data_IF_998696186047
#
_entry.id   IF_998696186047
#
_cell.length_a   1.000
_cell.length_b   1.000
_cell.length_c   1.000
_cell.angle_alpha   90.00
_cell.angle_beta   90.00
_cell.angle_gamma   90.00
#
_symmetry.space_group_name_H-M   'P 1'
#
loop_
_entity.id
_entity.type
_entity.pdbx_description
1 polymer ?
#
# COMPACT_ATOMS: atom_id res chain seq x y z
N UNK A 1 -20.52 -59.56 33.60
CA UNK A 1 -20.33 -60.42 32.84
C UNK A 1 -21.78 -60.53 32.23
N UNK A 2 -23.10 -60.18 32.97
CA UNK A 2 -24.68 -60.41 32.87
C UNK A 2 -25.37 -61.74 32.60
N UNK A 3 -24.23 -62.73 33.21
CA UNK A 3 -25.26 -64.08 33.01
C UNK A 3 -25.57 -64.31 34.58
N UNK A 4 -25.99 -65.37 34.77
CA UNK A 4 -26.76 -65.69 36.39
C UNK A 4 -25.62 -66.66 36.41
N UNK A 5 -26.14 -67.51 37.89
CA UNK A 5 -25.00 -68.29 38.12
C UNK A 5 -25.57 -69.74 37.61
N UNK A 6 -26.80 -69.98 37.31
CA UNK A 6 -27.33 -71.31 36.77
C UNK A 6 -27.19 -71.14 35.30
N UNK A 7 -26.94 -69.87 34.51
CA UNK A 7 -26.47 -70.08 33.13
C UNK A 7 -24.89 -70.63 32.82
N UNK A 8 -24.06 -70.21 33.40
CA UNK A 8 -22.46 -70.58 33.91
C UNK A 8 -22.47 -71.80 34.12
N UNK A 9 -22.42 -72.34 35.53
CA UNK A 9 -22.73 -73.54 35.76
C UNK A 9 -22.45 -74.56 35.00
N UNK A 10 -21.34 -75.34 35.07
CA UNK A 10 -21.16 -76.93 34.27
C UNK A 10 -20.51 -76.31 32.66
N UNK A 11 -20.39 -74.75 32.56
CA UNK A 11 -20.51 -74.65 31.05
C UNK A 11 -18.43 -74.14 31.27
N UNK A 12 -17.91 -74.57 30.25
CA UNK A 12 -16.59 -74.19 30.04
C UNK A 12 -16.39 -72.78 29.90
N UNK A 13 -15.17 -72.45 30.31
CA UNK A 13 -15.22 -71.32 30.95
C UNK A 13 -14.66 -70.24 29.07
N UNK A 14 -13.97 -71.41 27.93
CA UNK A 14 -14.39 -70.74 26.41
C UNK A 14 -15.25 -69.68 26.37
N UNK A 15 -16.64 -69.94 27.19
CA UNK A 15 -18.13 -69.10 26.70
C UNK A 15 -17.54 -67.87 27.21
N UNK A 16 -16.70 -67.57 27.70
CA UNK A 16 -15.99 -66.16 27.95
C UNK A 16 -15.08 -65.52 27.03
N UNK A 17 -14.61 -66.93 26.39
CA UNK A 17 -13.41 -66.19 25.00
C UNK A 17 -13.76 -65.64 23.76
N UNK A 18 -13.39 -64.57 23.37
CA UNK A 18 -13.61 -64.51 21.69
C UNK A 18 -13.60 -65.95 21.26
N UNK A 19 -14.09 -65.79 19.98
CA UNK A 19 -14.38 -67.61 19.47
C UNK A 19 -12.91 -67.47 18.67
N UNK A 20 -12.54 -66.58 18.04
CA UNK A 20 -10.68 -66.32 17.27
C UNK A 20 -9.74 -66.95 18.01
N UNK A 21 -9.76 -66.49 19.68
CA UNK A 21 -9.07 -66.68 20.48
C UNK A 21 -8.92 -68.12 21.72
N UNK A 22 -10.29 -69.12 21.27
CA UNK A 22 -10.53 -69.75 22.00
C UNK A 22 -9.53 -71.15 21.25
N UNK A 23 -9.14 -71.91 20.32
CA UNK A 23 -8.30 -72.28 19.79
C UNK A 23 -7.13 -72.39 19.66
N UNK A 24 -6.38 -71.03 20.24
CA UNK A 24 -5.29 -70.23 20.38
C UNK A 24 -4.33 -71.15 20.92
N UNK A 25 -2.76 -70.98 20.42
CA UNK A 25 -2.44 -71.76 21.49
C UNK A 25 -1.43 -70.88 22.32
N UNK A 26 -2.30 -69.59 22.59
CA UNK A 26 -1.81 -68.82 23.89
C UNK A 26 -2.84 -69.62 24.61
N UNK A 27 -4.51 -69.85 24.60
CA UNK A 27 -5.18 -70.27 25.56
C UNK A 27 -4.93 -71.48 25.40
N UNK A 28 -4.91 -72.30 25.15
CA UNK A 28 -4.10 -73.81 25.23
C UNK A 28 -3.39 -73.81 26.35
N UNK A 29 -1.68 -72.59 26.52
CA UNK A 29 -0.48 -72.16 26.88
C UNK A 29 -1.36 -71.93 28.48
N UNK A 30 -2.40 -71.12 28.27
CA UNK A 30 -2.66 -70.91 29.82
C UNK A 30 -3.56 -71.18 30.31
N UNK A 31 -4.19 -72.37 29.80
CA UNK A 31 -4.47 -73.47 30.80
C UNK A 31 -3.12 -74.95 30.84
N UNK A 32 -2.52 -75.14 30.39
CA UNK A 32 -1.40 -75.96 30.44
C UNK A 32 -0.62 -75.17 31.85
N UNK A 33 0.14 -73.88 32.01
CA UNK A 33 0.52 -72.84 33.22
C UNK A 33 -0.34 -73.49 34.22
N UNK A 34 -1.78 -73.08 34.20
CA UNK A 34 -2.50 -73.26 35.32
C UNK A 34 -2.74 -74.82 36.01
N UNK A 35 -2.41 -75.52 34.92
CA UNK A 35 -2.57 -77.14 35.23
C UNK A 35 -1.22 -77.55 35.81
N UNK A 36 -0.05 -76.92 35.80
CA UNK A 36 1.09 -76.76 36.23
C UNK A 36 1.19 -76.25 37.81
N UNK A 37 0.33 -75.41 38.35
CA UNK A 37 -0.17 -74.87 39.60
C UNK A 37 0.38 -73.37 39.72
N UNK A 38 0.52 -72.74 37.97
CA UNK A 38 1.40 -71.53 38.08
C UNK A 38 0.24 -70.47 37.86
N UNK A 39 -0.14 -69.69 38.41
CA UNK A 39 -0.95 -68.58 38.51
C UNK A 39 -0.48 -67.53 36.99
N UNK A 40 -2.00 -66.95 36.90
CA UNK A 40 -1.87 -66.04 35.70
C UNK A 40 -2.58 -64.89 36.05
N UNK A 41 -1.88 -63.74 35.86
CA UNK A 41 -2.48 -62.38 36.01
C UNK A 41 -2.38 -61.47 34.43
N UNK A 42 -3.05 -61.13 34.36
CA UNK A 42 -3.27 -59.95 33.56
C UNK A 42 -4.55 -59.58 32.99
N UNK A 43 -5.04 -58.15 31.81
CA UNK A 43 -5.97 -57.96 30.84
C UNK A 43 -6.64 -59.05 29.80
N UNK A 44 -7.59 -58.90 30.41
CA UNK A 44 -8.52 -59.97 29.15
C UNK A 44 -9.21 -59.36 28.43
N UNK A 45 -9.42 -59.65 27.14
CA UNK A 45 -10.79 -59.28 26.55
C UNK A 45 -12.13 -60.61 26.66
N UNK A 46 -13.04 -60.14 27.15
CA UNK A 46 -13.72 -61.23 27.21
C UNK A 46 -15.61 -61.07 26.87
N UNK A 47 -16.14 -62.41 26.69
CA UNK A 47 -17.40 -61.87 26.12
C UNK A 47 -18.71 -62.10 27.36
N UNK A 48 -19.30 -61.82 27.42
CA UNK A 48 -20.66 -61.05 28.70
C UNK A 48 -21.60 -61.54 27.55
N UNK A 49 -22.63 -61.92 28.54
CA UNK A 49 -24.44 -62.30 27.86
C UNK A 49 -24.69 -61.58 26.94
N UNK A 50 -25.24 -61.84 25.58
CA UNK A 50 -25.16 -61.27 24.73
C UNK A 50 -24.16 -61.32 23.26
N UNK A 51 -23.05 -61.11 23.83
CA UNK A 51 -21.82 -60.98 22.82
C UNK A 51 -21.50 -59.79 23.47
N UNK A 52 -21.71 -58.98 24.24
CA UNK A 52 -20.53 -57.73 24.80
C UNK A 52 -19.81 -58.27 25.01
N UNK A 53 -18.38 -57.49 24.85
CA UNK A 53 -17.58 -57.33 24.86
C UNK A 53 -17.10 -56.73 26.10
N UNK A 54 -16.13 -57.28 26.97
CA UNK A 54 -15.69 -56.53 28.55
C UNK A 54 -14.19 -57.44 28.56
N UNK A 55 -13.61 -56.02 29.19
CA UNK A 55 -12.35 -56.18 29.30
C UNK A 55 -12.36 -56.17 30.62
N UNK A 56 -11.63 -57.17 31.23
CA UNK A 56 -11.33 -57.62 32.60
C UNK A 56 -9.84 -57.13 33.28
N UNK A 57 -9.66 -56.70 34.13
CA UNK A 57 -8.09 -57.25 34.85
C UNK A 57 -8.50 -58.40 36.13
N UNK A 58 -7.54 -59.59 35.68
CA UNK A 58 -8.30 -60.19 36.34
C UNK A 58 -7.03 -61.23 36.45
N UNK A 59 -6.82 -62.07 37.73
CA UNK A 59 -5.65 -62.82 38.18
C UNK A 59 -7.02 -64.56 38.54
N UNK A 60 -6.06 -65.59 37.75
CA UNK A 60 -6.17 -66.93 37.72
C UNK A 60 -5.46 -67.25 39.18
N UNK A 61 -6.21 -68.23 39.62
CA UNK A 61 -5.23 -68.76 40.92
C UNK A 61 -5.60 -69.94 41.07
N UNK A 62 -4.53 -71.19 40.64
CA UNK A 62 -5.01 -73.04 40.78
C UNK A 62 -4.64 -72.83 42.22
N UNK A 63 -5.91 -73.99 42.49
CA UNK A 63 -5.83 -74.00 44.40
C UNK A 63 -5.15 -75.79 44.15
N UNK A 64 -4.49 -75.56 44.79
CA UNK A 64 -3.83 -77.10 45.16
C UNK A 64 -4.42 -77.81 45.86
N UNK A 65 -4.35 -79.94 46.09
CA UNK A 65 -4.72 -80.43 46.77
C UNK A 65 -3.29 -80.97 48.05
N UNK A 66 -3.77 -81.53 48.78
CA UNK A 66 -2.59 -81.69 49.30
C UNK A 66 -1.23 -82.22 49.08
N UNK A 67 -1.57 -83.12 47.55
CA UNK A 67 -0.23 -83.60 47.03
C UNK A 67 0.12 -82.70 46.33
N UNK A 68 0.03 -81.36 46.06
CA UNK A 68 0.47 -80.82 45.53
C UNK A 68 0.10 -80.29 43.82
N UNK A 69 -1.34 -81.00 43.62
CA UNK A 69 -1.97 -81.02 42.21
C UNK A 69 -2.65 -80.12 42.06
N UNK A 70 -3.20 -78.95 41.16
CA UNK A 70 -3.92 -78.03 41.04
C UNK A 70 -5.70 -78.87 40.51
N UNK A 71 -6.38 -79.02 41.28
CA UNK A 71 -7.77 -79.41 41.24
C UNK A 71 -9.18 -78.31 40.58
N UNK A 72 -8.41 -77.27 41.14
CA UNK A 72 -9.79 -76.13 41.01
C UNK A 72 -8.89 -74.49 40.63
N UNK A 73 -9.68 -73.19 39.71
CA UNK A 73 -8.90 -72.51 39.48
C UNK A 73 -9.59 -71.42 40.25
N UNK A 74 -9.64 -70.69 40.92
CA UNK A 74 -10.22 -68.83 41.50
C UNK A 74 -9.74 -68.10 40.67
N UNK A 75 -10.86 -67.35 40.31
CA UNK A 75 -10.72 -66.23 39.54
C UNK A 75 -11.11 -64.58 40.30
N UNK A 76 -10.09 -63.96 40.45
CA UNK A 76 -10.58 -62.68 40.49
C UNK A 76 -10.52 -61.81 39.80
N UNK A 77 -11.67 -60.56 39.23
CA UNK A 77 -11.51 -59.58 37.85
C UNK A 77 -12.49 -58.44 38.45
N UNK A 78 -12.01 -57.75 37.77
CA UNK A 78 -12.29 -56.20 38.16
C UNK A 78 -12.84 -55.96 36.87
N UNK A 79 -14.05 -55.03 36.24
CA UNK A 79 -14.34 -54.78 35.32
C UNK A 79 -13.72 -53.32 34.67
N UNK A 80 -12.51 -53.46 33.80
CA UNK A 80 -11.91 -52.27 33.38
C UNK A 80 -12.57 -51.23 31.95
N UNK A 81 -13.41 -51.96 31.46
CA UNK A 81 -13.77 -51.47 30.31
C UNK A 81 -14.38 -50.16 30.26
N UNK A 82 -14.60 -49.52 31.29
CA UNK A 82 -14.87 -48.05 31.21
C UNK A 82 -13.62 -46.94 30.68
N UNK A 83 -12.30 -47.85 32.28
CA UNK A 83 -11.18 -47.30 32.22
C UNK A 83 -10.44 -47.25 30.63
N UNK A 84 -10.12 -48.17 29.45
CA UNK A 84 -10.00 -49.29 28.23
C UNK A 84 -10.64 -47.83 27.72
N UNK A 85 -12.18 -48.10 27.50
CA UNK A 85 -12.70 -47.18 26.47
C UNK A 85 -12.38 -45.67 26.43
N UNK A 86 -12.06 -44.98 27.81
CA UNK A 86 -11.84 -43.68 27.92
C UNK A 86 -10.47 -43.53 27.70
N UNK A 87 -9.72 -44.32 28.36
CA UNK A 87 -7.76 -43.91 27.72
C UNK A 87 -7.95 -44.31 26.28
N UNK A 88 -8.61 -45.40 25.11
CA UNK A 88 -8.46 -45.12 23.98
C UNK A 88 -9.30 -44.00 23.16
N UNK A 89 -10.19 -42.91 23.82
CA UNK A 89 -10.93 -42.13 23.26
C UNK A 89 -9.96 -40.88 23.50
N UNK A 90 -9.49 -40.57 24.32
CA UNK A 90 -8.25 -40.18 24.94
C UNK A 90 -6.78 -40.25 23.97
N UNK A 91 -6.70 -41.17 23.52
CA UNK A 91 -5.41 -41.07 22.91
C UNK A 91 -5.16 -40.90 21.49
N UNK A 92 -6.99 -41.47 21.14
CA UNK A 92 -7.59 -41.30 19.60
C UNK A 92 -7.51 -39.58 19.32
N UNK A 93 -8.21 -38.94 20.36
CA UNK A 93 -8.04 -37.12 20.61
C UNK A 93 -6.34 -36.82 20.35
N UNK A 94 -6.02 -37.19 21.38
CA UNK A 94 -4.44 -36.45 20.93
C UNK A 94 -3.92 -36.95 19.91
N UNK A 95 -3.54 -38.05 19.27
CA UNK A 95 -3.27 -38.67 17.56
C UNK A 95 -4.08 -37.91 16.87
N UNK A 96 -5.38 -37.29 16.41
CA UNK A 96 -5.64 -36.43 15.67
C UNK A 96 -5.47 -35.29 15.89
N UNK A 97 -5.28 -34.31 17.08
CA UNK A 97 -4.61 -33.29 17.36
C UNK A 97 -3.24 -33.35 16.84
N UNK A 98 -2.29 -34.39 16.90
CA UNK A 98 -1.01 -34.23 16.47
C UNK A 98 -1.19 -34.88 15.02
N UNK A 99 -1.64 -35.33 14.42
CA UNK A 99 -2.24 -35.23 12.90
C UNK A 99 -2.62 -33.85 12.08
N UNK A 100 -3.05 -32.97 13.09
CA UNK A 100 -3.90 -31.45 12.32
C UNK A 100 -2.52 -30.62 12.20
N UNK A 101 -1.95 -31.08 13.82
CA UNK A 101 -1.28 -29.61 14.21
C UNK A 101 -0.13 -29.53 14.82
N UNK A 102 0.62 -28.87 14.62
CA UNK A 102 2.48 -28.44 14.78
C UNK A 102 2.66 -28.46 16.25
N UNK A 103 2.38 -29.61 16.97
CA UNK A 103 2.98 -30.53 18.42
C UNK A 103 4.99 -29.92 18.87
N UNK A 104 5.11 -29.29 19.79
CA UNK A 104 5.93 -29.19 20.17
C UNK A 104 5.70 -29.18 22.00
N UNK A 105 6.87 -30.46 22.42
CA UNK A 105 6.81 -30.32 23.69
C UNK A 105 7.76 -29.63 24.63
N UNK A 106 7.77 -29.19 25.60
CA UNK A 106 8.90 -28.80 26.81
C UNK A 106 9.07 -28.58 27.80
N UNK A 107 9.96 -29.39 28.74
CA UNK A 107 10.03 -29.28 30.22
C UNK A 107 9.46 -27.96 30.57
N UNK A 108 9.52 -27.59 32.20
CA UNK A 108 9.49 -26.31 32.92
C UNK A 108 10.26 -25.62 32.92
N UNK A 109 11.55 -25.93 32.10
CA UNK A 109 12.86 -25.14 31.95
C UNK A 109 12.95 -24.38 30.54
N UNK A 110 11.91 -24.95 30.00
CA UNK A 110 11.72 -24.69 28.59
C UNK A 110 12.86 -25.28 27.18
N UNK A 111 13.35 -26.32 27.76
CA UNK A 111 14.03 -27.08 26.84
C UNK A 111 13.16 -28.28 26.54
N UNK A 112 13.34 -28.55 24.69
CA UNK A 112 12.42 -29.08 24.06
C UNK A 112 12.83 -31.08 24.92
N UNK A 113 11.73 -31.03 24.21
CA UNK A 113 11.19 -32.92 24.69
C UNK A 113 11.08 -33.88 23.62
N UNK A 114 9.98 -33.02 22.77
CA UNK A 114 10.12 -34.17 21.59
C UNK A 114 9.06 -32.52 20.57
N UNK A 115 8.68 -33.35 19.25
CA UNK A 115 8.44 -32.11 18.44
C UNK A 115 7.87 -33.67 16.83
N UNK A 116 6.43 -33.06 16.79
CA UNK A 116 5.95 -33.73 15.85
C UNK A 116 6.51 -33.48 14.18
N UNK A 117 6.12 -34.59 13.25
CA UNK A 117 6.38 -34.28 11.64
C UNK A 117 5.64 -32.45 11.48
N UNK A 118 4.65 -32.03 11.64
CA UNK A 118 4.06 -31.06 11.63
C UNK A 118 4.58 -29.99 11.85
N UNK A 119 5.42 -29.99 12.66
CA UNK A 119 6.14 -28.88 13.69
C UNK A 119 7.63 -29.08 13.15
N UNK A 120 8.40 -29.86 12.64
CA UNK A 120 9.37 -30.18 12.28
C UNK A 120 9.25 -29.42 10.54
N UNK A 121 8.39 -30.06 9.89
CA UNK A 121 8.18 -29.71 8.58
C UNK A 121 8.19 -28.18 8.64
N UNK A 122 7.09 -27.43 9.05
CA UNK A 122 6.92 -25.93 9.31
C UNK A 122 8.41 -24.41 10.10
N UNK A 123 8.93 -25.52 10.35
CA UNK A 123 10.02 -24.39 11.09
C UNK A 123 11.77 -25.14 10.46
N UNK A 124 11.60 -26.49 9.88
CA UNK A 124 13.20 -27.00 8.91
C UNK A 124 13.82 -27.21 9.74
N UNK A 125 13.30 -27.59 10.84
CA UNK A 125 14.89 -28.62 12.25
C UNK A 125 14.46 -29.92 11.74
N UNK A 126 15.17 -30.75 11.77
CA UNK A 126 15.02 -32.18 12.82
C UNK A 126 14.77 -32.22 13.79
N UNK A 127 14.29 -33.48 15.10
CA UNK A 127 13.75 -33.66 15.72
C UNK A 127 15.61 -33.78 16.70
N UNK A 128 16.41 -33.90 16.09
CA UNK A 128 17.95 -34.46 16.63
C UNK A 128 18.67 -32.84 16.56
N UNK A 129 18.01 -31.45 15.83
CA UNK A 129 18.86 -30.56 16.25
C UNK A 129 18.40 -29.85 16.87
N UNK A 130 17.03 -29.98 17.20
CA UNK A 130 16.30 -29.30 18.35
C UNK A 130 16.01 -29.80 19.74
N UNK A 131 15.76 -31.37 19.89
CA UNK A 131 15.54 -31.73 21.11
C UNK A 131 16.86 -31.79 22.39
N UNK A 132 16.75 -31.33 23.43
CA UNK A 132 17.06 -30.98 24.35
C UNK A 132 18.03 -30.00 24.57
N UNK A 133 17.35 -28.96 23.17
CA UNK A 133 18.25 -27.47 23.26
C UNK A 133 16.75 -26.53 24.17
N UNK A 134 17.07 -25.39 24.62
CA UNK A 134 16.24 -24.69 24.86
C UNK A 134 15.20 -23.78 23.66
N UNK A 135 14.28 -23.67 24.02
CA UNK A 135 12.87 -23.26 23.25
C UNK A 135 13.62 -21.95 22.28
N UNK A 136 14.43 -21.15 22.64
CA UNK A 136 15.24 -19.96 22.84
C UNK A 136 15.99 -20.13 20.43
N UNK A 137 16.01 -21.49 20.34
CA UNK A 137 16.40 -21.65 19.22
C UNK A 137 15.58 -21.46 18.17
N UNK A 138 14.30 -21.20 18.25
CA UNK A 138 12.98 -20.29 17.97
C UNK A 138 12.44 -19.13 18.22
N UNK A 139 13.48 -18.74 19.00
CA UNK A 139 12.88 -17.01 19.12
C UNK A 139 14.68 -16.04 18.88
N UNK A 140 14.28 -14.91 18.15
CA UNK A 140 15.54 -13.99 17.75
C UNK A 140 16.20 -13.75 19.34
N UNK A 141 17.34 -13.38 19.24
CA UNK A 141 18.43 -13.09 20.45
C UNK A 141 17.32 -11.66 20.95
N UNK A 142 17.43 -10.39 20.48
CA UNK A 142 16.57 -9.57 20.68
C UNK A 142 15.34 -9.48 22.00
N UNK A 143 14.42 -11.33 21.40
CA UNK A 143 13.53 -11.39 22.40
C UNK A 143 13.62 -12.33 23.70
N UNK A 144 14.64 -12.59 23.68
CA UNK A 144 14.99 -14.13 24.77
C UNK A 144 15.61 -13.47 26.00
N UNK A 145 16.05 -11.55 26.14
CA UNK A 145 16.57 -11.44 27.01
C UNK A 145 15.30 -10.45 27.77
N UNK A 146 14.43 -10.43 26.84
CA UNK A 146 12.67 -9.27 27.05
C UNK A 146 12.52 -10.00 28.54
N UNK A 147 11.81 -8.80 30.02
CA UNK A 147 11.05 -9.38 30.40
C UNK A 147 9.82 -10.33 30.60
N UNK A 148 9.60 -9.80 29.44
CA UNK A 148 7.87 -10.86 29.09
C UNK A 148 8.30 -12.35 28.45
N UNK A 149 9.55 -12.38 28.04
CA UNK A 149 10.04 -13.79 27.87
C UNK A 149 10.14 -14.48 29.21
N UNK A 150 10.71 -13.65 30.15
CA UNK A 150 11.08 -14.50 31.92
C UNK A 150 9.74 -14.64 32.07
N UNK A 151 8.56 -13.60 32.25
CA UNK A 151 7.26 -13.65 32.34
C UNK A 151 6.62 -14.65 32.03
N UNK A 152 6.34 -14.65 30.67
CA UNK A 152 5.97 -15.94 29.58
C UNK A 152 6.12 -17.47 30.62
N UNK A 153 7.51 -17.73 30.90
CA UNK A 153 7.49 -18.92 31.58
C UNK A 153 7.18 -19.08 32.69
N UNK A 154 7.65 -17.95 34.31
CA UNK A 154 7.14 -17.57 34.66
C UNK A 154 5.98 -18.13 35.12
N UNK A 155 4.73 -17.31 34.12
CA UNK A 155 3.37 -17.87 34.25
C UNK A 155 3.05 -19.07 33.86
N UNK A 156 3.62 -20.05 32.57
CA UNK A 156 3.43 -21.39 32.50
C UNK A 156 4.01 -22.31 33.60
N UNK A 157 4.99 -21.80 34.59
CA UNK A 157 5.41 -22.37 35.88
C UNK A 157 4.19 -22.98 36.68
N UNK A 158 3.64 -21.57 37.40
CA UNK A 158 2.39 -20.90 37.71
C UNK A 158 1.02 -22.00 36.84
N UNK A 159 1.14 -22.70 36.30
CA UNK A 159 0.08 -23.40 35.38
C UNK A 159 -0.94 -22.86 34.48
N UNK A 160 -0.58 -21.41 34.78
CA UNK A 160 -1.48 -20.44 33.22
C UNK A 160 -1.42 -20.89 32.10
N UNK A 161 -2.28 -21.13 31.01
CA UNK A 161 -1.38 -21.36 29.70
C UNK A 161 -1.61 -19.86 29.03
N UNK A 162 -0.98 -19.73 27.76
CA UNK A 162 -0.74 -18.75 27.25
C UNK A 162 -0.77 -19.18 25.22
N UNK A 163 -1.93 -17.84 24.90
CA UNK A 163 -2.14 -18.24 23.32
C UNK A 163 -1.93 -16.44 23.07
N UNK A 164 -1.24 -16.97 22.10
CA UNK A 164 -1.31 -15.35 21.00
C UNK A 164 -0.68 -16.03 19.79
N UNK A 165 -0.24 -14.93 18.65
CA UNK A 165 0.48 -15.24 17.34
C UNK A 165 1.54 -14.64 17.72
N UNK A 166 2.95 -15.15 17.17
CA UNK A 166 3.92 -15.19 17.35
C UNK A 166 4.84 -15.39 16.16
N UNK A 167 5.84 -14.52 16.29
CA UNK A 167 6.95 -14.61 15.10
C UNK A 167 7.80 -15.52 15.62
N UNK A 168 8.21 -16.29 15.23
CA UNK A 168 9.74 -17.58 15.44
C UNK A 168 10.36 -17.48 14.15
N UNK A 169 12.12 -17.66 14.25
CA UNK A 169 12.68 -18.31 13.77
C UNK A 169 12.80 -19.44 13.40
N UNK A 170 12.71 -20.31 11.99
CA UNK A 170 12.91 -21.53 11.65
C UNK A 170 14.14 -21.81 11.04
N UNK A 171 14.54 -22.93 10.98
CA UNK A 171 15.91 -22.41 10.03
C UNK A 171 16.25 -21.71 9.52
N UNK A 172 17.70 -21.74 8.94
CA UNK A 172 18.17 -20.99 8.11
C UNK A 172 17.69 -19.04 7.82
N UNK A 173 17.30 -18.76 9.14
CA UNK A 173 17.03 -17.68 9.49
C UNK A 173 15.38 -16.92 9.34
N UNK A 174 14.91 -17.92 9.02
CA UNK A 174 13.78 -17.60 7.99
C UNK A 174 12.63 -17.64 8.93
N UNK A 175 11.90 -16.56 8.80
CA UNK A 175 11.06 -15.87 9.49
C UNK A 175 9.58 -16.76 9.05
N UNK A 176 8.42 -16.97 10.42
CA UNK A 176 7.42 -17.62 10.56
C UNK A 176 6.79 -17.14 11.27
N UNK A 177 4.96 -16.90 10.76
CA UNK A 177 4.48 -16.64 12.43
C UNK A 177 3.65 -17.88 12.64
N UNK A 178 3.05 -17.93 13.83
CA UNK A 178 2.53 -18.83 14.11
C UNK A 178 1.12 -18.42 15.08
N UNK A 179 0.09 -19.05 15.53
CA UNK A 179 -0.97 -18.64 16.15
C UNK A 179 -0.53 -19.96 16.94
N UNK A 180 -0.53 -20.01 18.18
CA UNK A 180 -0.03 -21.15 18.87
C UNK A 180 -0.50 -20.86 20.62
N UNK A 181 -0.71 -21.88 20.93
CA UNK A 181 -1.09 -21.73 22.47
C UNK A 181 0.14 -22.76 23.38
N UNK A 182 0.67 -22.75 24.23
CA UNK A 182 0.93 -23.08 25.81
C UNK A 182 0.79 -23.58 26.37
N UNK A 183 0.47 -24.66 27.05
CA UNK A 183 -0.93 -25.20 28.24
C UNK A 183 0.56 -26.56 28.87
N UNK A 184 0.38 -25.65 30.00
CA UNK A 184 0.80 -26.63 30.87
C UNK A 184 0.47 -27.99 31.50
N UNK A 185 0.79 -29.16 31.83
CA UNK A 185 0.28 -30.17 31.71
C UNK A 185 0.60 -30.73 33.05
N UNK A 186 0.01 -31.11 33.93
CA UNK A 186 0.18 -31.35 35.38
C UNK A 186 0.46 -32.99 35.63
N UNK A 187 0.55 -33.05 36.52
CA UNK A 187 0.92 -34.57 37.41
C UNK A 187 -0.57 -34.68 38.17
N UNK A 188 0.01 -35.79 38.76
CA UNK A 188 -1.31 -36.52 39.83
C UNK A 188 -1.57 -35.50 41.49
N UNK A 189 -0.40 -34.72 41.52
CA UNK A 189 -0.14 -33.88 42.14
C UNK A 189 -0.70 -32.52 42.19
N UNK A 190 -0.81 -32.24 40.88
CA UNK A 190 -1.49 -30.96 40.26
C UNK A 190 -0.27 -29.86 40.27
N UNK A 191 0.87 -30.27 39.98
CA UNK A 191 1.73 -29.55 39.50
C UNK A 191 2.10 -29.32 38.35
N UNK A 192 2.68 -28.50 37.38
CA UNK A 192 2.86 -28.57 36.31
C UNK A 192 4.19 -29.25 35.86
N UNK A 193 4.47 -30.07 35.23
CA UNK A 193 5.35 -30.86 34.95
C UNK A 193 6.42 -30.86 33.72
N UNK A 194 5.31 -30.76 32.34
CA UNK A 194 6.05 -30.07 30.89
C UNK A 194 4.83 -29.20 30.66
N UNK A 195 4.99 -28.44 29.35
CA UNK A 195 4.34 -27.74 28.10
C UNK A 195 4.07 -28.55 27.01
N UNK A 196 2.76 -28.20 26.68
CA UNK A 196 2.44 -28.95 25.64
C UNK A 196 2.31 -27.91 24.38
N UNK A 197 2.66 -27.39 23.26
CA UNK A 197 2.19 -26.07 22.69
C UNK A 197 1.73 -26.88 21.18
N UNK A 198 0.58 -26.22 21.29
CA UNK A 198 -0.29 -26.54 19.79
C UNK A 198 0.03 -25.24 19.01
N UNK A 199 0.12 -25.23 17.31
CA UNK A 199 0.76 -24.19 16.72
C UNK A 199 0.16 -24.38 15.02
N UNK A 200 -0.26 -23.50 14.81
CA UNK A 200 -0.80 -23.24 13.37
C UNK A 200 0.27 -22.43 12.55
N UNK A 201 1.04 -22.68 11.48
CA UNK A 201 1.47 -22.06 10.81
C UNK A 201 0.55 -20.65 9.95
N UNK A 202 0.62 -19.48 10.29
CA UNK A 202 -0.32 -18.38 9.56
C UNK A 202 0.34 -17.35 9.06
N UNK A 203 1.75 -17.99 8.65
CA UNK A 203 2.49 -17.40 7.65
C UNK A 203 2.65 -16.30 6.44
N UNK A 204 1.82 -16.86 5.75
CA UNK A 204 0.38 -16.54 4.95
C UNK A 204 -0.10 -15.42 4.92
N UNK A 205 -0.99 -15.61 6.25
CA UNK A 205 -1.91 -14.73 6.37
C UNK A 205 -1.51 -13.50 6.86
N UNK A 206 -0.37 -13.63 7.93
CA UNK A 206 0.11 -12.70 8.23
C UNK A 206 1.06 -11.66 7.32
N UNK A 207 1.46 -12.21 6.53
CA UNK A 207 2.28 -11.61 4.84
C UNK A 207 0.99 -11.30 4.54
N UNK A 208 -0.52 -11.69 4.01
CA UNK A 208 -1.28 -10.75 3.27
C UNK A 208 -1.79 -10.11 3.89
N UNK A 209 -2.08 -9.82 5.46
CA UNK A 209 -1.98 -8.81 6.30
C UNK A 209 -1.19 -7.59 6.43
N UNK A 210 -0.29 -7.87 6.48
CA UNK A 210 0.57 -6.94 5.97
C UNK A 210 0.81 -6.56 4.84
N UNK A 211 0.39 -7.00 3.54
CA UNK A 211 0.06 -6.54 2.20
C UNK A 211 -1.00 -5.36 2.08
N UNK A 212 -2.11 -5.83 2.93
CA UNK A 212 -3.25 -4.89 2.85
C UNK A 212 -3.24 -4.20 3.48
N UNK A 213 -2.25 -3.98 4.96
CA UNK A 213 -2.27 -2.84 5.77
C UNK A 213 -1.39 -1.94 4.68
N UNK A 214 -0.49 -2.15 3.71
CA UNK A 214 0.73 -1.36 3.12
C UNK A 214 0.00 -0.97 2.37
N UNK A 215 -1.39 -1.47 1.26
CA UNK A 215 -2.03 -1.04 0.32
C UNK A 215 -3.14 -0.14 0.20
N UNK A 216 -3.47 -0.29 1.62
CA UNK A 216 -4.59 0.75 2.75
C UNK A 216 -3.48 2.29 2.40
N UNK A 217 -2.07 2.17 3.06
CA UNK A 217 -1.59 3.09 3.15
C UNK A 217 -1.51 3.98 1.94
N UNK A 218 -0.80 3.07 0.71
CA UNK A 218 -0.43 4.04 -0.47
C UNK A 218 -2.20 4.31 -1.20
N UNK A 219 -3.04 3.27 -1.13
CA UNK A 219 -4.90 4.88 -1.47
C UNK A 219 -4.84 5.86 -0.87
N UNK A 220 -4.49 5.81 0.81
CA UNK A 220 -4.89 6.99 1.44
C UNK A 220 -4.01 7.88 1.00
N UNK A 221 -2.51 7.53 0.84
CA UNK A 221 -1.56 8.60 0.14
C UNK A 221 -2.26 9.35 -1.47
N UNK A 222 -2.42 8.54 -2.04
CA UNK A 222 -2.78 8.84 -3.57
C UNK A 222 -4.13 9.58 -3.58
N UNK A 223 -5.03 9.01 -2.80
CA UNK A 223 -6.56 9.79 -2.36
C UNK A 223 -5.96 11.12 -1.78
N UNK A 224 -5.41 11.54 -0.58
CA UNK A 224 -5.14 13.04 -0.66
C UNK A 224 -4.21 13.72 -1.35
N UNK A 225 -3.22 13.04 -2.22
CA UNK A 225 -2.54 13.43 -3.44
C UNK A 225 -3.36 14.27 -4.30
N UNK A 226 -4.51 13.03 -5.01
CA UNK A 226 -5.67 13.57 -6.18
C UNK A 226 -6.73 14.51 -5.63
N UNK A 227 -6.64 15.07 -4.23
CA UNK A 227 -7.83 16.01 -4.02
C UNK A 227 -6.88 17.33 -4.07
N UNK A 228 -5.55 17.85 -3.46
CA UNK A 228 -4.54 18.17 -3.65
C UNK A 228 -4.62 19.08 -4.79
N UNK A 229 -4.45 18.14 -5.64
CA UNK A 229 -3.96 18.07 -7.00
C UNK A 229 -5.52 18.92 -7.90
N UNK A 230 -6.99 18.24 -7.52
CA UNK A 230 -7.91 18.88 -8.09
C UNK A 230 -8.13 20.34 -7.39
N UNK A 231 -7.13 20.34 -6.35
CA UNK A 231 -7.29 21.92 -5.44
C UNK A 231 -6.53 23.17 -6.86
N UNK A 232 -5.40 22.28 -6.93
CA UNK A 232 -4.33 23.29 -7.78
C UNK A 232 -4.85 23.33 -9.14
N UNK A 233 -5.74 22.29 -10.02
CA UNK A 233 -6.49 22.04 -11.39
C UNK A 233 -7.49 23.32 -11.08
N UNK A 234 -8.13 23.40 -10.21
CA UNK A 234 -9.02 24.77 -10.00
C UNK A 234 -8.71 25.81 -10.01
N UNK A 235 -7.50 26.19 -9.16
CA UNK A 235 -6.09 27.11 -9.00
C UNK A 235 -6.04 27.84 -10.45
N UNK A 236 -5.16 26.88 -11.37
CA UNK A 236 -4.23 27.06 -12.32
C UNK A 236 -5.95 27.07 -13.59
N UNK A 237 -7.02 26.61 -13.61
CA UNK A 237 -8.11 27.35 -14.21
C UNK A 237 -8.76 28.73 -14.36
N UNK A 238 -8.47 29.03 -13.06
CA UNK A 238 -8.55 30.53 -12.31
C UNK A 238 -7.60 31.68 -13.03
N UNK A 239 -6.57 30.91 -13.16
CA UNK A 239 -5.72 31.67 -13.40
C UNK A 239 -5.37 31.78 -15.08
N UNK A 240 -6.03 30.76 -15.26
CA UNK A 240 -6.01 30.67 -17.10
C UNK A 240 -6.70 31.62 -17.90
N UNK A 241 -8.41 31.67 -16.82
CA UNK A 241 -9.24 32.73 -17.05
C UNK A 241 -8.98 34.06 -16.96
N UNK A 242 -8.67 34.37 -15.65
CA UNK A 242 -7.87 35.67 -15.98
C UNK A 242 -6.47 36.21 -16.69
N UNK A 243 -5.93 35.58 -17.34
CA UNK A 243 -4.54 35.40 -18.33
C UNK A 243 -5.23 35.96 -19.57
N UNK A 244 -6.35 34.97 -19.74
CA UNK A 244 -7.09 35.65 -21.00
C UNK A 244 -7.87 36.78 -21.10
N UNK A 245 -8.42 36.96 -19.68
CA UNK A 245 -9.19 38.58 -20.07
C UNK A 245 -8.00 39.77 -20.14
N UNK A 246 -6.80 39.38 -19.39
CA UNK A 246 -5.42 40.43 -19.49
C UNK A 246 -4.82 40.51 -21.40
N UNK A 247 -4.90 38.81 -21.53
CA UNK A 247 -4.62 39.09 -22.68
C UNK A 247 -5.55 40.01 -23.72
N UNK A 248 -6.85 39.65 -23.37
CA UNK A 248 -7.81 40.07 -24.59
C UNK A 248 -7.80 42.09 -24.21
N UNK A 249 -7.55 42.16 -22.96
CA UNK A 249 -7.61 43.61 -22.76
C UNK A 249 -6.41 44.56 -23.37
N UNK A 250 -5.10 43.81 -23.39
CA UNK A 250 -3.95 44.23 -24.26
C UNK A 250 -4.36 43.97 -25.37
N UNK A 251 -4.74 43.61 -25.85
CA UNK A 251 -4.63 43.33 -27.50
C UNK A 251 -5.71 44.87 -27.90
N UNK A 252 -7.03 44.66 -26.79
CA UNK A 252 -7.69 45.91 -27.18
C UNK A 252 -7.21 47.41 -26.95
N UNK A 253 -5.97 47.46 -26.21
CA UNK A 253 -5.04 48.66 -26.03
C UNK A 253 -4.26 48.95 -27.23
N UNK A 254 -3.63 47.53 -27.52
CA UNK A 254 -2.68 47.71 -28.87
C UNK A 254 -3.53 47.96 -30.13
N UNK A 255 -4.69 47.67 -30.23
CA UNK A 255 -5.20 48.22 -31.52
C UNK A 255 -5.94 49.71 -31.25
N UNK A 256 -6.03 49.95 -30.10
CA UNK A 256 -6.50 51.68 -29.83
C UNK A 256 -5.32 52.68 -30.38
N UNK A 257 -4.13 51.98 -29.80
CA UNK A 257 -2.53 52.29 -29.96
C UNK A 257 -2.54 52.44 -31.31
N UNK A 258 -2.44 51.33 -32.55
CA UNK A 258 -2.62 51.22 -33.86
C UNK A 258 -3.27 52.47 -34.21
N UNK A 259 -4.93 52.71 -34.05
CA UNK A 259 -5.47 53.42 -34.11
C UNK A 259 -4.93 55.04 -33.99
N UNK A 260 -4.34 54.97 -32.94
CA UNK A 260 -3.98 56.95 -32.72
C UNK A 260 -2.48 56.97 -33.45
N UNK A 261 -1.17 55.67 -33.67
CA UNK A 261 0.00 56.19 -35.34
C UNK A 261 -0.75 56.27 -36.49
N UNK A 262 -1.88 55.42 -36.86
CA UNK A 262 -2.28 55.71 -37.68
C UNK A 262 -2.98 57.32 -38.03
N UNK A 263 -3.71 58.05 -37.02
CA UNK A 263 -3.99 59.14 -36.80
C UNK A 263 -3.01 60.42 -37.27
N UNK A 264 -1.90 60.03 -36.17
CA UNK A 264 -0.84 60.84 -36.45
C UNK A 264 0.01 60.80 -37.46
N UNK A 265 0.36 59.74 -38.56
CA UNK A 265 0.83 59.22 -39.86
C UNK A 265 -0.68 60.54 -40.61
N UNK A 266 -1.62 60.19 -40.97
CA UNK A 266 -2.47 61.39 -41.58
C UNK A 266 -2.35 62.89 -41.26
N UNK A 267 -2.12 63.20 -40.04
CA UNK A 267 -2.13 64.78 -39.99
C UNK A 267 -0.50 64.94 -40.07
N UNK A 268 0.25 63.79 -39.70
CA UNK A 268 1.73 64.96 -40.47
C UNK A 268 1.65 64.88 -41.89
N UNK A 269 1.07 63.78 -42.81
CA UNK A 269 0.67 64.24 -43.85
C UNK A 269 -0.05 65.06 -44.16
N UNK A 270 -0.98 65.93 -43.91
CA UNK A 270 -1.50 66.88 -43.95
C UNK A 270 -0.83 68.03 -43.80
N UNK A 271 -0.04 68.34 -42.62
CA UNK A 271 0.85 68.81 -42.56
C UNK A 271 2.34 69.41 -43.50
N UNK A 272 2.38 67.79 -43.90
CA UNK A 272 3.49 68.30 -45.44
C UNK A 272 2.94 68.55 -45.86
N UNK A 273 1.70 68.29 -46.37
CA UNK A 273 0.69 69.51 -47.84
C UNK A 273 1.04 70.85 -47.37
N UNK A 274 0.50 71.41 -46.51
CA UNK A 274 0.63 72.61 -46.20
C UNK A 274 2.05 73.86 -46.13
N UNK A 275 3.01 72.61 -45.34
CA UNK A 275 4.66 73.06 -45.68
C UNK A 275 4.74 73.01 -47.16
N UNK A 276 4.46 72.40 -48.32
CA UNK A 276 4.47 72.21 -49.42
C UNK A 276 3.78 73.42 -49.84
N UNK A 277 2.84 73.75 -49.65
CA UNK A 277 2.10 75.19 -49.83
C UNK A 277 2.68 76.67 -50.02
N UNK A 278 3.14 76.46 -47.97
CA UNK A 278 4.23 77.42 -47.66
C UNK A 278 5.72 77.75 -48.60
N UNK A 279 5.92 76.87 -49.00
CA UNK A 279 7.40 76.36 -49.74
C UNK A 279 6.94 77.09 -50.94
N UNK A 280 6.02 76.88 -51.60
CA UNK A 280 5.70 77.04 -52.88
C UNK A 280 5.41 78.96 -53.00
N UNK A 281 4.42 79.23 -52.12
CA UNK A 281 4.02 80.78 -51.87
C UNK A 281 5.09 81.47 -51.51
N UNK A 282 6.37 81.15 -50.50
CA UNK A 282 7.72 82.07 -50.30
C UNK A 282 8.62 81.69 -51.81
N UNK A 283 8.53 81.06 -52.36
CA UNK A 283 9.28 80.67 -53.84
C UNK A 283 8.60 81.99 -54.78
N UNK A 284 7.08 82.06 -54.61
CA UNK A 284 6.27 83.32 -55.58
C UNK A 284 7.09 84.78 -55.07
N UNK A 285 6.98 84.90 -53.67
CA UNK A 285 7.18 86.15 -53.45
C UNK A 285 8.82 86.40 -53.28
N UNK A 286 9.76 85.47 -53.29
CA UNK A 286 10.79 85.41 -53.34
C UNK A 286 11.39 86.09 -55.25
N UNK A 287 10.21 85.51 -55.77
CA UNK A 287 10.47 85.85 -57.40
C UNK A 287 10.34 87.25 -57.52
N UNK A 288 8.56 87.46 -57.00
CA UNK A 288 8.15 89.15 -57.28
C UNK A 288 9.23 89.74 -56.53
N UNK A 289 9.74 89.89 -55.41
CA UNK A 289 10.76 90.70 -54.73
C UNK A 289 11.93 90.52 -55.83
N UNK A 290 12.46 89.41 -56.61
CA UNK A 290 13.41 89.79 -57.32
C UNK A 290 13.26 90.99 -58.55
N UNK A 291 11.94 90.64 -58.69
CA UNK A 291 11.31 91.17 -60.08
C UNK A 291 10.82 92.72 -59.55
N UNK A 292 10.88 93.31 -58.28
CA UNK A 292 10.55 94.46 -58.15
C UNK A 292 12.14 94.97 -57.69
N UNK A 293 13.56 94.16 -57.23
CA UNK A 293 15.13 94.61 -57.62
C UNK A 293 15.01 95.10 -58.56
N UNK A 294 14.82 94.62 -59.53
CA UNK A 294 15.83 94.54 -61.16
C UNK A 294 14.64 95.89 -61.93
N UNK A 295 13.30 96.16 -61.29
CA UNK A 295 12.46 97.17 -61.79
C UNK A 295 13.28 98.40 -60.85
N UNK A 296 13.17 98.18 -59.70
CA UNK A 296 14.09 99.39 -58.85
C UNK A 296 15.20 100.14 -59.81
N UNK A 297 16.01 98.68 -59.55
CA UNK A 297 17.60 99.28 -60.37
C UNK A 297 17.38 99.79 -62.05
N UNK A 298 16.17 99.75 -62.64
CA UNK A 298 16.32 100.09 -64.18
C UNK A 298 15.43 101.89 -63.90
N UNK A 299 14.75 102.05 -62.70
CA UNK A 299 14.13 103.03 -62.33
C UNK A 299 15.68 104.58 -61.63
N UNK A 300 16.68 103.60 -61.52
CA UNK A 300 17.86 104.65 -61.33
C UNK A 300 17.35 105.14 -59.23
N UNK A 301 18.00 105.99 -59.60
CA UNK A 301 17.92 107.70 -58.13
C UNK A 301 16.29 107.75 -57.48
N UNK A 302 15.37 107.42 -58.65
CA UNK A 302 13.67 107.37 -58.04
C UNK A 302 14.10 106.29 -57.35
N UNK A 303 14.44 104.97 -57.90
CA UNK A 303 13.70 103.63 -57.29
C UNK A 303 14.39 103.15 -55.89
N UNK A 304 15.35 103.88 -55.41
CA UNK A 304 16.36 103.29 -54.40
C UNK A 304 15.66 103.19 -52.91
N UNK A 305 14.55 103.97 -53.09
CA UNK A 305 13.41 103.57 -51.66
C UNK A 305 12.75 102.18 -51.94
N UNK A 306 12.33 101.90 -53.08
CA UNK A 306 11.63 100.25 -53.60
C UNK A 306 12.77 99.73 -53.14
N UNK A 307 14.21 99.32 -54.10
CA UNK A 307 15.40 98.47 -53.81
C UNK A 307 15.09 98.23 -52.68
N UNK A 308 15.18 98.82 -51.47
CA UNK A 308 15.59 98.32 -50.13
C UNK A 308 14.25 97.39 -49.86
N UNK A 309 13.07 98.25 -49.86
CA UNK A 309 11.98 97.14 -49.56
C UNK A 309 12.22 95.61 -50.24
N UNK A 310 12.30 95.81 -51.43
CA UNK A 310 12.45 94.66 -52.24
C UNK A 310 13.56 93.59 -52.03
N UNK A 311 14.53 94.09 -51.61
CA UNK A 311 15.62 93.58 -50.71
C UNK A 311 15.21 92.88 -49.34
N UNK A 312 14.43 93.49 -48.59
CA UNK A 312 14.11 93.02 -47.73
C UNK A 312 13.08 91.60 -47.34
N UNK A 313 12.39 91.87 -48.90
CA UNK A 313 11.04 91.16 -48.62
C UNK A 313 11.75 89.76 -49.38
N UNK A 314 12.60 90.26 -50.62
CA UNK A 314 13.67 88.85 -50.72
C UNK A 314 14.40 88.29 -49.41
N UNK A 315 14.90 88.92 -48.38
CA UNK A 315 15.34 88.50 -47.23
C UNK A 315 14.27 87.27 -46.86
N UNK A 316 13.48 88.24 -46.04
CA UNK A 316 12.38 87.54 -45.40
C UNK A 316 11.54 86.27 -46.02
N UNK A 317 11.73 85.92 -47.59
CA UNK A 317 11.15 84.83 -48.32
C UNK A 317 12.42 83.79 -47.95
N UNK A 318 13.60 84.14 -48.37
CA UNK A 318 14.49 83.13 -48.12
C UNK A 318 14.77 82.84 -46.48
N UNK A 319 14.34 83.80 -45.64
CA UNK A 319 14.00 83.06 -44.55
C UNK A 319 12.99 82.55 -44.09
N UNK A 320 11.59 82.68 -44.37
CA UNK A 320 10.65 81.88 -44.93
C UNK A 320 11.02 80.52 -45.41
N UNK A 321 11.31 79.75 -46.36
CA UNK A 321 12.01 79.15 -47.27
C UNK A 321 13.10 77.88 -46.40
N UNK A 322 13.38 78.71 -45.70
CA UNK A 322 14.62 77.99 -44.80
C UNK A 322 13.91 77.45 -43.61
N UNK A 323 12.75 78.38 -43.10
CA UNK A 323 11.97 77.78 -41.75
C UNK A 323 11.18 76.13 -41.99
N UNK A 324 10.69 76.56 -43.49
CA UNK A 324 9.33 75.55 -44.01
C UNK A 324 10.55 74.51 -44.59
N UNK A 325 11.70 74.27 -45.29
CA UNK A 325 13.06 73.51 -44.99
C UNK A 325 12.92 72.79 -44.08
N UNK A 326 12.82 73.36 -42.76
CA UNK A 326 13.12 72.63 -41.42
C UNK A 326 12.02 72.03 -40.99
N UNK A 327 10.83 72.83 -41.21
CA UNK A 327 9.54 71.83 -40.75
C UNK A 327 9.45 70.79 -41.77
N UNK A 328 10.03 70.82 -42.50
CA UNK A 328 9.69 69.59 -43.76
C UNK A 328 10.41 68.28 -42.73
N UNK A 329 11.89 68.35 -43.10
CA UNK A 329 12.55 67.54 -42.30
C UNK A 329 12.11 66.93 -41.16
N UNK A 330 11.63 67.45 -39.84
CA UNK A 330 11.04 67.61 -38.77
C UNK A 330 9.59 66.52 -39.19
N UNK A 331 8.62 66.77 -40.08
CA UNK A 331 7.43 66.20 -40.38
C UNK A 331 7.66 65.09 -41.18
N UNK A 332 9.28 64.60 -42.08
CA UNK A 332 9.70 63.51 -42.43
C UNK A 332 9.91 62.58 -41.55
N UNK A 333 10.52 63.46 -40.04
CA UNK A 333 10.99 62.26 -39.26
C UNK A 333 9.46 62.02 -37.98
N UNK A 334 8.93 62.27 -38.26
CA UNK A 334 7.63 62.44 -37.32
C UNK A 334 6.85 61.12 -38.38
N UNK A 335 6.88 60.92 -39.48
CA UNK A 335 6.54 60.11 -40.30
C UNK A 335 6.87 58.93 -39.81
N UNK A 336 8.63 58.93 -40.39
CA UNK A 336 9.03 57.58 -40.00
C UNK A 336 9.01 57.09 -38.52
N UNK A 337 8.85 57.84 -37.36
CA UNK A 337 8.57 57.47 -35.80
C UNK A 337 7.16 56.77 -36.12
N UNK A 338 6.15 57.48 -36.79
CA UNK A 338 4.75 57.03 -36.30
C UNK A 338 4.79 55.53 -36.86
N UNK A 339 5.63 55.31 -38.48
CA UNK A 339 5.67 54.00 -38.93
C UNK A 339 6.11 53.16 -37.95
N UNK A 340 7.76 53.35 -37.64
CA UNK A 340 8.29 52.24 -36.45
C UNK A 340 7.09 52.36 -35.31
N UNK A 341 6.69 52.50 -34.82
CA UNK A 341 5.56 52.61 -34.03
C UNK A 341 4.86 51.66 -34.33
N UNK A 342 4.02 52.21 -35.76
CA UNK A 342 3.25 51.09 -36.09
C UNK A 342 3.45 49.66 -36.43
N UNK A 343 4.81 49.42 -37.05
CA UNK A 343 5.36 48.27 -37.26
C UNK A 343 5.43 47.58 -35.63
N UNK A 344 6.44 47.99 -34.52
CA UNK A 344 6.35 47.26 -33.38
C UNK A 344 4.57 46.98 -32.51
N UNK A 345 3.71 47.81 -33.09
CA UNK A 345 2.46 47.79 -32.52
C UNK A 345 1.54 46.59 -33.24
N UNK A 346 1.98 46.45 -34.24
CA UNK A 346 1.59 45.40 -35.05
C UNK A 346 2.23 43.67 -34.68
N UNK A 347 3.92 43.28 -34.40
CA UNK A 347 4.49 42.50 -34.15
C UNK A 347 4.13 42.53 -32.08
N UNK A 348 3.37 42.89 -31.62
CA UNK A 348 3.46 43.04 -30.30
C UNK A 348 1.88 42.28 -30.42
N UNK A 349 1.04 42.23 -31.46
CA UNK A 349 -0.42 41.92 -31.66
C UNK A 349 -0.39 40.54 -32.38
N UNK A 350 1.15 40.14 -32.91
CA UNK A 350 1.13 38.68 -33.53
C UNK A 350 1.26 38.08 -32.04
N UNK A 351 2.26 38.60 -31.42
CA UNK A 351 2.58 38.12 -30.00
C UNK A 351 1.49 37.44 -29.05
N UNK A 352 0.19 38.72 -28.84
CA UNK A 352 -0.63 37.98 -28.20
C UNK A 352 -1.40 36.97 -28.97
N UNK A 353 -1.21 37.15 -30.36
CA UNK A 353 -2.10 35.76 -30.69
C UNK A 353 -1.64 34.49 -30.13
N UNK A 354 -0.13 34.66 -30.52
CA UNK A 354 0.52 33.37 -29.91
C UNK A 354 -0.14 33.33 -28.56
N UNK A 355 0.38 34.11 -27.58
CA UNK A 355 -0.08 33.92 -26.48
C UNK A 355 -1.59 33.48 -25.98
N UNK A 356 -2.25 33.80 -26.76
CA UNK A 356 -3.91 33.29 -26.70
C UNK A 356 -3.85 31.51 -27.06
N UNK A 357 -3.31 31.09 -28.31
CA UNK A 357 -3.13 30.03 -28.40
C UNK A 357 -2.69 29.19 -27.49
N UNK A 358 -1.44 29.86 -26.62
CA UNK A 358 -0.86 28.63 -25.31
C UNK A 358 -1.83 28.80 -24.06
N UNK A 359 -2.47 30.12 -24.12
CA UNK A 359 -3.44 29.77 -23.22
C UNK A 359 -5.00 28.99 -23.16
N UNK A 360 -5.35 28.61 -24.45
CA UNK A 360 -6.67 27.58 -25.37
C UNK A 360 -6.03 26.37 -24.98
N UNK A 361 -4.23 26.06 -25.71
CA UNK A 361 -3.75 24.92 -24.80
C UNK A 361 -3.37 24.30 -23.62
N UNK A 362 -3.30 25.68 -22.98
CA UNK A 362 -2.98 25.10 -21.65
C UNK A 362 -4.50 24.77 -20.78
N UNK A 363 -5.14 25.31 -21.47
CA UNK A 363 -6.93 25.29 -20.86
C UNK A 363 -7.43 23.82 -20.84
N UNK A 364 -6.91 23.44 -22.00
CA UNK A 364 -7.38 21.99 -22.60
C UNK A 364 -6.91 21.19 -21.58
N UNK A 365 -5.23 21.28 -21.64
CA UNK A 365 -4.64 20.33 -20.92
C UNK A 365 -5.18 20.37 -19.14
N UNK A 366 -5.55 21.62 -18.71
CA UNK A 366 -6.08 21.30 -17.61
C UNK A 366 -7.11 20.96 -17.03
N UNK A 367 -8.09 20.77 -18.28
CA UNK A 367 -9.82 19.82 -18.28
C UNK A 367 -9.34 18.60 -18.65
N UNK A 368 -8.36 17.76 -19.30
CA UNK A 368 -7.75 16.27 -19.36
C UNK A 368 -7.12 15.97 -17.93
N UNK A 369 -6.36 17.14 -17.59
CA UNK A 369 -5.67 16.79 -15.98
C UNK A 369 -6.96 16.58 -15.07
N UNK A 370 -8.11 17.04 -14.95
CA UNK A 370 -9.40 17.38 -14.12
C UNK A 370 -10.13 15.88 -14.16
N UNK A 371 -9.89 15.09 -15.37
CA UNK A 371 -10.63 13.80 -15.87
C UNK A 371 -9.83 13.11 -15.02
N UNK A 372 -8.29 13.10 -15.58
CA UNK A 372 -7.66 12.06 -15.14
C UNK A 372 -7.68 11.83 -13.43
N UNK A 373 -7.56 12.92 -12.88
CA UNK A 373 -7.59 13.34 -10.80
C UNK A 373 -8.98 12.81 -10.79
N UNK A 374 -10.04 13.31 -11.29
CA UNK A 374 -11.42 12.41 -11.19
C UNK A 374 -11.53 10.68 -10.71
N UNK A 375 -10.89 10.10 -12.25
CA UNK A 375 -10.82 8.99 -12.08
C UNK A 375 -9.38 8.37 -11.31
N UNK A 376 -8.60 8.99 -10.66
CA UNK A 376 -7.69 8.08 -10.12
C UNK A 376 -8.51 8.46 -8.46
N UNK A 377 -9.34 9.63 -7.97
CA UNK A 377 -10.17 9.42 -7.15
C UNK A 377 -10.98 8.54 -6.93
N UNK A 378 -11.72 8.04 -7.92
CA UNK A 378 -12.65 7.15 -7.80
C UNK A 378 -12.30 5.45 -8.03
N UNK A 379 -11.13 5.15 -8.71
CA UNK A 379 -10.08 4.37 -8.79
C UNK A 379 -9.59 3.69 -7.25
N UNK A 380 -8.85 4.58 -6.32
CA UNK A 380 -8.94 4.82 -5.11
C UNK A 380 -9.74 4.55 -4.36
N UNK A 381 -11.06 4.98 -4.03
CA UNK A 381 -12.42 4.29 -3.39
C UNK A 381 -12.93 3.05 -3.58
N UNK A 382 -12.88 2.56 -4.93
CA UNK A 382 -12.74 1.45 -5.26
C UNK A 382 -11.84 0.67 -4.71
N UNK A 383 -10.55 0.32 -4.66
CA UNK A 383 -9.49 0.24 -4.26
C UNK A 383 -9.54 -0.14 -2.87
N UNK A 384 -9.98 0.38 -2.06
CA UNK A 384 -10.50 1.21 -0.74
C UNK A 384 -11.46 0.42 0.18
N UNK A 385 -12.75 0.12 -0.97
CA UNK A 385 -13.68 -0.68 -0.66
C UNK A 385 -13.69 -2.38 -0.92
N UNK A 386 -12.54 -2.44 -1.52
CA UNK A 386 -12.26 -3.92 -2.34
C UNK A 386 -10.87 -4.27 -0.67
N UNK A 387 -10.81 -3.70 -0.24
CA UNK A 387 -9.83 -4.02 0.60
C UNK A 387 -10.12 -4.05 2.63
N UNK A 388 -11.65 -3.64 2.13
CA UNK A 388 -12.15 -3.66 3.50
C UNK A 388 -13.03 -4.84 4.29
#
# INVERSE_FOLDING_TARGET
MGYSLAEIRGKHHSMFVVPADRDSAAYREFWARLNRGEFDAGEYKRLGKGGREIWILATYNPILDEAGKPFNVVKFATDVSAQKLKAADNDGQIEAIRKSQAVIEFNMDGTIRSANENFLAATGYSLREVRGKHRGVLVGPAERDRAAYREFWASLNRGQYQAAEYKRIAKGGREIWIQASYNPIFDLNGKPYKVVKYATDITAQAIGRKKADNARGFIDSVAAGSEQMSASIREISETMSKSRETATAATGRVDAADQQAQKLNAAAQAMSGIVELIGNITGQINMLALNATIESARAGEAGRGFAVVASEVKNLANQAKHATDTISKEIDSLNSVANDVAGSLSAIKGAFVVVNEFIASTAAAVEEQSIVTSDMAANMQRASAELA
#
